data_IF_463232344285
#
_entry.id   IF_463232344285
#
_cell.length_a   1.000
_cell.length_b   1.000
_cell.length_c   1.000
_cell.angle_alpha   90.00
_cell.angle_beta   90.00
_cell.angle_gamma   90.00
#
_symmetry.space_group_name_H-M   'P 1'
#
loop_
_entity.id
_entity.type
_entity.pdbx_description
1 polymer ?
#
# COMPACT_ATOMS: atom_id res chain seq x y z
N UNK A 1 3.69 12.78 10.67
CA UNK A 1 4.79 11.40 10.20
C UNK A 1 4.53 11.55 8.88
N UNK A 2 5.43 11.19 8.38
CA UNK A 2 5.24 11.15 6.86
C UNK A 2 5.13 9.28 6.64
N UNK A 3 4.27 8.89 6.06
CA UNK A 3 3.48 7.88 5.62
C UNK A 3 4.71 7.25 4.30
N UNK A 4 4.84 5.73 4.35
CA UNK A 4 5.36 5.39 3.10
C UNK A 4 4.51 4.82 2.30
N UNK A 5 3.24 4.58 2.26
CA UNK A 5 1.94 4.25 1.45
C UNK A 5 0.64 5.30 1.84
N UNK A 6 0.03 5.65 1.56
CA UNK A 6 -1.35 5.91 1.17
C UNK A 6 -2.35 5.57 0.32
N UNK A 7 -3.51 5.81 0.53
CA UNK A 7 -4.68 5.46 -0.03
C UNK A 7 -5.41 6.61 -0.78
N UNK A 8 -6.16 6.01 -2.25
CA UNK A 8 -7.09 7.26 -2.47
C UNK A 8 -8.65 6.94 -1.49
N UNK A 9 -9.43 7.60 -1.99
CA UNK A 9 -10.99 7.72 -1.06
C UNK A 9 -11.28 6.52 -2.28
N UNK A 10 -11.62 6.61 -3.32
CA UNK A 10 -12.27 5.96 -4.26
C UNK A 10 -11.49 4.23 -4.18
N UNK A 11 -10.07 4.35 -3.78
CA UNK A 11 -9.63 3.10 -3.56
C UNK A 11 -9.94 2.45 -2.00
N UNK A 12 -10.12 3.26 -1.28
CA UNK A 12 -10.81 2.87 0.04
C UNK A 12 -12.22 2.98 -0.07
N UNK A 13 -13.04 2.80 -0.35
CA UNK A 13 -14.58 2.80 -0.52
C UNK A 13 -14.52 1.22 -1.34
N UNK A 14 -13.99 1.08 -2.24
CA UNK A 14 -13.95 -0.50 -2.82
C UNK A 14 -13.41 -1.23 -1.80
N UNK A 15 -12.34 -0.85 -0.76
CA UNK A 15 -11.63 -2.08 -0.10
C UNK A 15 -12.64 -1.78 0.98
N UNK A 16 -13.22 -1.10 1.54
CA UNK A 16 -14.61 -1.53 2.40
C UNK A 16 -15.68 -2.32 2.14
N UNK A 17 -15.81 -2.42 0.82
CA UNK A 17 -16.27 -2.77 0.30
C UNK A 17 -16.65 -4.65 0.33
N UNK A 18 -15.02 -4.76 -0.34
CA UNK A 18 -14.42 -6.02 -0.18
C UNK A 18 -14.22 -6.33 1.54
N UNK A 19 -13.92 -5.61 2.30
CA UNK A 19 -13.96 -5.88 3.84
C UNK A 19 -15.21 -6.67 4.05
N UNK A 20 -16.47 -5.96 3.66
CA UNK A 20 -17.46 -6.51 4.11
C UNK A 20 -18.16 -8.08 3.22
N UNK A 21 -17.26 -8.17 1.99
CA UNK A 21 -17.48 -9.62 1.67
C UNK A 21 -16.53 -10.74 1.66
N UNK A 22 -15.40 -10.38 2.39
CA UNK A 22 -13.91 -11.39 2.02
C UNK A 22 -13.37 -11.20 3.61
N UNK A 23 -14.25 -10.09 4.68
CA UNK A 23 -13.50 -10.17 5.88
C UNK A 23 -12.04 -9.54 6.17
N UNK A 24 -10.97 -9.78 6.87
CA UNK A 24 -9.64 -8.96 7.06
C UNK A 24 -9.32 -8.74 5.30
N UNK A 25 -8.62 -7.62 4.95
CA UNK A 25 -8.00 -7.93 3.90
C UNK A 25 -6.29 -7.27 4.34
N UNK A 26 -5.36 -7.47 3.05
CA UNK A 26 -4.02 -6.92 3.33
C UNK A 26 -3.69 -7.17 1.94
N UNK A 27 -2.96 -5.99 1.52
CA UNK A 27 -2.07 -5.64 0.21
C UNK A 27 -0.53 -7.04 0.05
N UNK A 28 -0.28 -6.62 -0.88
CA UNK A 28 0.97 -6.95 -0.98
C UNK A 28 1.64 -6.43 -2.61
N UNK A 29 2.30 -5.11 -2.43
CA UNK A 29 2.95 -5.04 -3.40
C UNK A 29 3.88 -5.79 -4.25
N UNK A 30 3.37 -6.07 -5.58
CA UNK A 30 3.96 -6.82 -5.90
C UNK A 30 4.95 -6.33 -7.47
N UNK A 31 6.50 -7.13 -7.51
CA UNK A 31 7.62 -6.50 -8.82
C UNK A 31 7.04 -7.15 -9.77
N UNK A 32 7.11 -5.90 -10.62
CA UNK A 32 5.74 -6.94 -11.88
C UNK A 32 7.04 -7.81 -12.77
N UNK A 33 6.50 -8.65 -12.98
CA UNK A 33 7.03 -10.13 -14.60
C UNK A 33 6.41 -9.38 -15.66
N UNK A 34 5.43 -9.07 -15.84
CA UNK A 34 4.41 -8.80 -17.07
C UNK A 34 3.56 -8.29 -17.13
N UNK A 35 2.69 -7.67 -15.99
CA UNK A 35 1.53 -6.92 -15.85
C UNK A 35 2.13 -5.35 -15.55
N UNK A 36 3.43 -4.98 -14.91
CA UNK A 36 4.09 -3.61 -14.02
C UNK A 36 3.85 -4.23 -12.50
N UNK A 37 4.41 -2.95 -11.88
CA UNK A 37 3.87 -3.17 -10.33
C UNK A 37 2.43 -2.98 -9.77
N UNK A 38 1.26 -3.75 -9.60
CA UNK A 38 0.03 -3.69 -9.11
C UNK A 38 0.23 -4.04 -7.62
N UNK A 39 -0.24 -3.35 -6.94
CA UNK A 39 -0.88 -3.74 -5.40
C UNK A 39 -1.64 -4.56 -5.37
N UNK A 40 -1.70 -6.13 -5.17
CA UNK A 40 -2.77 -6.77 -4.65
C UNK A 40 -3.30 -7.42 -3.83
N UNK A 41 -4.91 -7.39 -3.74
CA UNK A 41 -5.61 -7.33 -2.31
C UNK A 41 -6.10 -8.76 -2.05
N UNK A 42 -5.75 -9.35 -1.13
CA UNK A 42 -6.17 -10.68 -0.79
C UNK A 42 -6.62 -10.65 0.37
N UNK A 43 -7.68 -11.89 0.83
CA UNK A 43 -7.49 -11.82 2.39
C UNK A 43 -6.67 -12.07 3.26
N UNK A 44 -6.62 -11.40 4.29
CA UNK A 44 -5.82 -11.51 5.11
C UNK A 44 -4.71 -12.95 5.73
N UNK A 45 -3.59 -12.86 5.10
CA UNK A 45 -3.25 -14.47 5.89
C UNK A 45 -3.16 -15.63 4.53
N UNK A 46 -3.99 -15.07 3.62
CA UNK A 46 -3.92 -15.73 1.85
C UNK A 46 -2.68 -15.61 1.26
N UNK A 47 -2.13 -14.02 1.75
CA UNK A 47 -0.54 -14.12 1.09
C UNK A 47 0.13 -13.94 2.26
N UNK A 48 1.44 -15.29 2.34
CA UNK A 48 2.41 -15.11 3.20
C UNK A 48 3.36 -14.20 3.01
N UNK A 49 3.73 -13.44 4.06
CA UNK A 49 4.45 -12.68 4.35
C UNK A 49 5.32 -13.16 4.96
N UNK A 50 6.89 -12.79 4.42
CA UNK A 50 8.03 -13.42 4.99
C UNK A 50 9.02 -12.23 5.67
N UNK A 51 9.89 -13.25 6.45
CA UNK A 51 10.49 -12.39 7.44
C UNK A 51 11.11 -11.38 7.37
N UNK A 52 11.42 -10.95 5.57
CA UNK A 52 12.21 -9.70 5.62
C UNK A 52 10.87 -8.50 4.57
N UNK A 53 9.40 -9.04 4.19
CA UNK A 53 8.68 -8.21 3.81
C UNK A 53 8.17 -7.30 4.38
N UNK A 54 8.50 -6.18 4.06
CA UNK A 54 8.42 -4.56 4.58
C UNK A 54 6.92 -4.21 5.16
N UNK A 55 6.53 -3.84 5.89
CA UNK A 55 5.42 -2.99 6.78
C UNK A 55 5.48 -1.29 5.76
N UNK A 56 4.73 -1.62 4.69
CA UNK A 56 4.43 0.38 3.91
C UNK A 56 3.88 0.65 4.87
N UNK A 57 2.71 0.39 5.57
CA UNK A 57 1.52 1.08 6.14
C UNK A 57 0.35 0.23 6.46
N UNK A 58 -0.43 0.70 7.66
CA UNK A 58 -2.14 0.12 7.60
C UNK A 58 -2.99 0.81 7.24
N UNK A 59 -3.86 1.12 5.85
CA UNK A 59 -4.32 2.09 5.83
C UNK A 59 -5.61 1.81 6.71
N UNK A 60 -6.31 3.25 7.09
CA UNK A 60 -7.33 3.16 8.20
C UNK A 60 -8.93 2.60 7.51
N UNK A 61 -9.23 1.82 7.12
CA UNK A 61 -10.24 1.30 6.54
C UNK A 61 -10.50 -0.07 7.39
N UNK A 62 -12.05 -0.37 7.68
CA UNK A 62 -12.42 -1.21 8.74
C UNK A 62 -11.44 -1.18 9.81
N UNK A 63 -10.82 -2.33 10.53
CA UNK A 63 -9.99 -2.56 11.65
C UNK A 63 -8.86 -2.34 11.27
N UNK A 64 -8.40 -1.94 9.74
CA UNK A 64 -6.78 -1.80 9.38
C UNK A 64 -6.05 -2.85 8.27
N UNK A 65 -5.93 -2.20 7.38
CA UNK A 65 -5.56 -3.35 6.24
C UNK A 65 -3.90 -2.71 5.94
N UNK A 66 -3.05 -4.04 6.27
CA UNK A 66 -1.64 -4.13 6.21
C UNK A 66 -1.46 -3.92 4.81
N UNK A 67 -0.31 -2.71 4.37
CA UNK A 67 0.33 -2.88 2.90
C UNK A 67 2.09 -3.06 3.30
N UNK A 68 1.82 -4.80 2.46
CA UNK A 68 3.52 -5.01 2.24
C UNK A 68 3.86 -4.83 1.02
N UNK A 69 5.41 -5.10 0.77
CA UNK A 69 6.01 -5.28 -0.08
C UNK A 69 7.76 -6.38 0.67
N UNK A 70 8.12 -6.86 -0.67
CA UNK A 70 9.04 -7.40 -0.42
C UNK A 70 10.90 -6.80 0.00
N UNK A 71 11.52 -7.16 0.79
CA UNK A 71 12.77 -6.68 1.31
C UNK A 71 13.44 -6.03 -0.44
N UNK A 72 13.59 -6.58 -1.10
CA UNK A 72 14.59 -5.82 -1.83
C UNK A 72 13.53 -5.14 -2.82
N UNK A 73 12.44 -5.33 -3.09
CA UNK A 73 11.97 -4.14 -3.66
C UNK A 73 11.90 -2.65 -3.12
N UNK A 74 11.84 -2.68 -1.87
CA UNK A 74 12.08 -2.00 -0.74
C UNK A 74 13.17 -1.17 -0.89
N UNK A 75 13.88 -1.48 -1.04
CA UNK A 75 15.22 -1.22 -1.30
C UNK A 75 15.10 -0.47 -2.56
N UNK A 76 14.92 -1.18 -3.86
CA UNK A 76 14.90 -0.28 -4.56
C UNK A 76 14.12 1.21 -4.82
N UNK A 77 12.74 1.12 -3.91
CA UNK A 77 11.86 2.24 -3.94
C UNK A 77 11.60 2.68 -2.72
N UNK A 78 12.11 3.09 -2.00
CA UNK A 78 12.57 3.31 -0.35
C UNK A 78 12.07 5.21 -0.40
N UNK A 79 12.66 5.55 -1.58
CA UNK A 79 12.99 6.67 -1.64
C UNK A 79 11.22 7.59 -2.66
N UNK A 80 10.46 6.59 -2.52
CA UNK A 80 9.59 7.21 -3.41
C UNK A 80 8.11 6.65 -2.23
N UNK A 81 6.92 7.60 -2.52
CA UNK A 81 5.76 7.21 -1.63
C UNK A 81 4.48 6.09 -2.57
N UNK A 82 3.86 5.00 -2.15
CA UNK A 82 3.32 4.24 -2.56
C UNK A 82 1.80 4.98 -2.63
N UNK A 83 1.05 5.45 -3.87
CA UNK A 83 -0.43 5.64 -3.43
C UNK A 83 -1.15 4.41 -4.29
N UNK A 84 -1.53 3.78 -3.66
CA UNK A 84 -2.90 3.07 -3.69
C UNK A 84 -4.34 3.85 -4.38
N UNK A 85 -4.46 3.47 -5.66
CA UNK A 85 -5.59 3.88 -6.32
C UNK A 85 -6.40 2.78 -7.61
N UNK A 86 -7.19 3.52 -7.96
CA UNK A 86 -8.17 2.36 -8.25
C UNK A 86 -8.54 2.98 -9.53
N UNK A 87 -9.07 2.17 -10.39
CA UNK A 87 -9.62 2.31 -12.13
C UNK A 87 -10.23 1.41 -12.58
N UNK A 88 -11.29 1.26 -13.36
CA UNK A 88 -11.86 0.32 -14.02
C UNK A 88 -11.38 -0.34 -14.83
N UNK A 89 -10.90 -1.72 -14.98
CA UNK A 89 -10.72 -2.31 -15.44
C UNK A 89 -10.07 -3.95 -15.52
N UNK A 90 -9.63 -4.69 -16.00
CA UNK A 90 -9.30 -6.13 -15.69
C UNK A 90 -8.06 -6.31 -14.25
N UNK A 91 -8.33 -6.07 -13.20
CA UNK A 91 -6.96 -6.46 -11.97
C UNK A 91 -6.76 -7.66 -12.60
N UNK A 92 -5.15 -7.76 -11.34
CA UNK A 92 -4.69 -9.13 -11.71
C UNK A 92 -5.34 -10.17 -11.58
N UNK A 93 -5.38 -11.65 -11.89
CA UNK A 93 -5.92 -12.28 -11.74
C UNK A 93 -6.43 -13.36 -10.78
N UNK A 94 -5.26 -12.37 -9.75
CA UNK A 94 -5.67 -12.99 -8.15
C UNK A 94 -6.16 -12.09 -7.02
N UNK A 95 -6.35 -10.74 -7.60
CA UNK A 95 -6.65 -9.46 -6.75
C UNK A 95 -7.93 -9.89 -6.18
N UNK A 96 -8.94 -9.09 -5.40
CA UNK A 96 -10.01 -9.51 -5.05
C UNK A 96 -11.38 -8.55 -6.06
N UNK A 97 -10.41 -7.18 -5.77
CA UNK A 97 -11.61 -6.71 -6.87
C UNK A 97 -11.65 -7.05 -8.69
N UNK A 98 -11.00 -8.11 -9.35
CA UNK A 98 -10.95 -8.06 -10.67
C UNK A 98 -12.08 -8.51 -10.68
N UNK A 99 -13.11 -9.24 -10.01
CA UNK A 99 -14.73 -9.92 -10.72
C UNK A 99 -15.43 -8.10 -10.19
N UNK A 100 -15.35 -7.45 -9.76
CA UNK A 100 -15.85 -5.94 -9.71
C UNK A 100 -15.51 -5.14 -10.80
N UNK A 101 -14.83 -5.86 -12.15
CA UNK A 101 -14.64 -4.78 -13.24
C UNK A 101 -13.82 -3.73 -12.47
N UNK A 102 -12.80 -3.48 -11.33
CA UNK A 102 -12.31 -2.81 -10.94
C UNK A 102 -10.31 -3.76 -10.88
N UNK A 103 -9.62 -2.26 -10.94
CA UNK A 103 -8.26 -2.78 -10.29
C UNK A 103 -7.67 -1.80 -9.56
N UNK A 104 -6.93 -2.26 -8.47
CA UNK A 104 -5.51 -1.52 -7.56
C UNK A 104 -4.88 -0.92 -8.67
N UNK A 105 -4.04 0.28 -8.74
CA UNK A 105 -3.16 1.13 -9.35
C UNK A 105 -2.18 1.55 -8.41
N UNK A 106 -0.96 1.08 -8.85
CA UNK A 106 0.14 1.44 -7.72
C UNK A 106 0.79 3.42 -8.73
N UNK A 107 0.32 4.06 -8.00
CA UNK A 107 1.44 5.72 -8.48
C UNK A 107 2.72 5.75 -7.33
N UNK A 108 3.36 6.52 -7.32
CA UNK A 108 4.54 6.96 -7.51
C UNK A 108 4.57 8.42 -6.84
N UNK A 109 4.77 9.09 -5.53
CA UNK A 109 5.55 10.77 -5.80
C UNK A 109 6.77 9.58 -5.19
N UNK A 110 7.91 10.47 -5.63
CA UNK A 110 9.74 10.71 -4.96
C UNK A 110 9.30 11.94 -3.59
N UNK A 111 9.74 10.83 -2.35
CA UNK A 111 10.06 11.87 -1.61
C UNK A 111 10.70 12.97 -1.50
N UNK A 112 10.47 14.04 -0.54
CA UNK A 112 11.40 15.11 -0.15
C UNK A 112 12.59 14.86 0.62
N UNK A 113 13.64 15.92 0.37
CA UNK A 113 14.61 15.57 1.23
C UNK A 113 14.53 15.62 2.80
N UNK A 114 13.21 16.59 3.28
CA UNK A 114 13.11 16.39 4.78
C UNK A 114 11.78 15.43 5.18
N UNK A 115 11.74 14.69 3.82
CA UNK A 115 10.48 13.55 4.20
C UNK A 115 11.76 11.77 3.93
N UNK A 116 12.61 11.93 3.37
CA UNK A 116 13.62 10.72 3.25
C UNK A 116 14.32 11.31 4.83
N UNK A 117 14.95 11.88 5.37
CA UNK A 117 15.36 12.06 6.29
C UNK A 117 14.68 11.99 7.95
N UNK A 118 13.28 12.29 7.62
CA UNK A 118 12.48 11.75 8.46
C UNK A 118 12.29 9.91 8.57
N UNK A 119 12.12 10.03 7.43
CA UNK A 119 11.92 7.71 7.10
C UNK A 119 13.26 7.58 8.00
N UNK A 120 14.48 7.82 7.52
CA UNK A 120 16.11 7.44 7.48
C UNK A 120 16.14 6.49 9.33
N UNK A 121 15.48 8.11 10.12
CA UNK A 121 15.56 7.96 11.49
C UNK A 121 13.93 6.91 11.76
N UNK A 122 13.33 6.31 11.15
CA UNK A 122 12.60 5.57 11.50
C UNK A 122 12.21 4.27 10.46
N UNK A 123 13.49 3.35 11.24
CA UNK A 123 13.47 1.91 10.37
C UNK A 123 12.05 0.99 10.47
N UNK A 124 11.71 0.66 9.31
CA UNK A 124 10.34 -0.02 8.71
C UNK A 124 10.03 -1.48 9.75
N UNK A 125 9.25 -1.40 10.09
CA UNK A 125 8.64 -2.78 10.45
C UNK A 125 8.78 -4.41 9.66
N UNK A 126 9.50 -4.95 9.93
CA UNK A 126 9.33 -6.33 9.16
C UNK A 126 8.36 -7.14 9.38
N UNK A 127 8.29 -8.21 8.63
CA UNK A 127 7.19 -9.24 8.48
C UNK A 127 7.46 -10.12 9.72
N UNK A 128 8.86 -10.59 10.34
CA UNK A 128 9.12 -10.83 11.57
C UNK A 128 9.12 -10.13 12.89
N UNK A 129 9.68 -8.94 12.92
CA UNK A 129 8.84 -7.74 13.77
C UNK A 129 7.62 -7.87 14.13
N UNK A 130 6.72 -7.80 13.17
CA UNK A 130 5.05 -7.55 13.42
C UNK A 130 4.64 -8.93 13.56
N UNK A 131 4.83 -10.26 13.13
CA UNK A 131 4.81 -11.81 13.74
C UNK A 131 5.01 -11.92 15.16
N UNK A 132 6.08 -10.90 15.91
CA UNK A 132 6.34 -10.78 16.85
C UNK A 132 6.12 -9.74 17.61
N UNK A 133 4.71 -8.70 17.50
CA UNK A 133 3.63 -8.05 17.66
C UNK A 133 4.10 -6.63 17.70
N UNK A 134 5.21 -6.09 16.86
CA UNK A 134 5.15 -5.13 16.64
C UNK A 134 4.32 -3.98 15.51
N UNK A 135 4.15 -2.93 15.91
CA UNK A 135 2.96 -2.33 15.24
C UNK A 135 3.01 -1.05 14.85
N UNK A 136 2.93 -0.52 13.83
CA UNK A 136 3.57 0.92 13.28
C UNK A 136 2.74 2.19 14.35
N UNK A 137 3.34 3.23 14.33
CA UNK A 137 2.78 4.04 15.37
C UNK A 137 1.58 4.92 14.27
N UNK A 138 0.00 5.09 14.58
CA UNK A 138 -0.80 5.57 13.62
C UNK A 138 -0.99 7.17 14.24
N UNK A 139 -0.62 7.91 13.12
CA UNK A 139 -0.76 9.66 12.93
C UNK A 139 -1.29 10.18 12.12
N UNK A 140 -2.93 10.11 12.40
CA UNK A 140 -3.68 10.79 11.13
C UNK A 140 -4.52 9.75 10.11
N UNK A 141 -5.35 10.22 9.30
CA UNK A 141 -5.60 9.21 7.84
C UNK A 141 -4.54 9.19 7.42
N UNK A 142 -4.51 8.00 6.42
CA UNK A 142 -3.67 7.75 5.19
C UNK A 142 -4.74 7.67 4.11
N UNK A 143 -5.90 7.87 4.21
CA UNK A 143 -6.58 8.25 2.67
C UNK A 143 -6.63 9.82 2.50
N UNK A 144 -6.21 10.08 0.98
CA UNK A 144 -6.09 11.44 0.33
C UNK A 144 -7.31 11.31 -0.77
N UNK A 145 -7.71 12.65 -1.41
CA UNK A 145 -9.20 12.34 -1.88
C UNK A 145 -8.66 12.47 -3.08
N UNK A 146 -7.05 12.66 -3.92
CA UNK A 146 -7.30 12.06 -4.96
C UNK A 146 -5.67 11.76 -5.10
N UNK A 147 -5.11 11.06 -5.50
CA UNK A 147 -4.08 10.59 -6.42
C UNK A 147 -2.67 11.92 -6.61
N UNK A 148 -2.90 13.25 -7.38
CA UNK A 148 -2.57 14.27 -7.70
C UNK A 148 -2.44 14.99 -6.24
N UNK A 149 -3.03 15.18 -5.29
CA UNK A 149 -3.13 15.87 -3.86
C UNK A 149 -1.61 15.09 -3.60
N UNK A 150 -1.05 13.66 -3.86
CA UNK A 150 0.08 13.13 -3.35
C UNK A 150 1.29 13.80 -4.63
N UNK A 151 0.87 13.79 -5.58
CA UNK A 151 1.70 14.41 -6.31
C UNK A 151 1.76 15.90 -7.16
N UNK A 152 1.62 16.66 -6.66
CA UNK A 152 2.14 18.08 -7.63
C UNK A 152 3.03 18.01 -8.71
N UNK A 153 2.49 18.22 -9.84
CA UNK A 153 2.90 18.55 -11.18
C UNK A 153 3.83 19.67 -10.67
N UNK A 154 5.09 19.52 -10.78
CA UNK A 154 6.03 20.91 -10.77
C UNK A 154 5.45 22.12 -11.94
N UNK A 155 4.77 23.05 -11.54
CA UNK A 155 4.13 23.79 -12.64
C UNK A 155 5.21 23.98 -13.65
N UNK A 156 4.57 24.01 -14.95
CA UNK A 156 5.37 24.26 -16.31
C UNK A 156 5.84 25.77 -16.08
#
# INVERSE_FOLDING_TARGET
MTSRALITAAAADLLAKLQDRHGALMFHQSGGCCDGSSPMCYPDGDFIVGDRDILLAVFDVGDGVPVWISGPQFEAWKHTQLVIDVVPGRGGGFSLEAPEGMRFLSRGRAFTEAENQELAGQPPITGAQYADGARPVREGSLIVAEAEEACPIPGR
#
